data_IF_802215741689
#
_entry.id   IF_802215741689
#
_cell.length_a   1.000
_cell.length_b   1.000
_cell.length_c   1.000
_cell.angle_alpha   90.00
_cell.angle_beta   90.00
_cell.angle_gamma   90.00
#
_symmetry.space_group_name_H-M   'P 1'
#
loop_
_entity.id
_entity.type
_entity.pdbx_description
1 polymer ?
#
# COMPACT_ATOMS: atom_id res chain seq x y z
N UNK A 1 29.30 -7.95 17.63
CA UNK A 1 28.78 -7.70 15.94
C UNK A 1 26.92 -7.09 16.43
N UNK A 2 27.73 -5.71 15.86
CA UNK A 2 26.38 -4.97 15.62
C UNK A 2 25.41 -5.47 14.96
N UNK A 3 23.95 -6.14 15.27
CA UNK A 3 22.88 -6.53 14.32
C UNK A 3 22.56 -5.70 13.23
N UNK A 4 22.89 -6.09 12.19
CA UNK A 4 23.03 -5.51 10.40
C UNK A 4 20.88 -5.45 10.93
N UNK A 5 20.84 -4.07 10.88
CA UNK A 5 19.15 -4.02 10.97
C UNK A 5 18.51 -4.48 9.68
N UNK A 6 17.58 -5.53 9.80
CA UNK A 6 16.98 -5.99 9.08
C UNK A 6 15.94 -5.50 8.65
N UNK A 7 15.38 -5.14 7.50
CA UNK A 7 13.75 -4.82 6.77
C UNK A 7 12.84 -6.03 7.79
N UNK A 8 11.88 -6.01 8.31
CA UNK A 8 11.13 -6.97 8.83
C UNK A 8 10.01 -7.47 7.57
N UNK A 9 9.70 -8.55 7.11
CA UNK A 9 8.92 -9.02 6.39
C UNK A 9 7.77 -9.77 7.29
N UNK A 10 6.18 -9.07 7.21
CA UNK A 10 5.41 -9.47 8.37
C UNK A 10 4.52 -10.21 7.19
N UNK A 11 4.30 -11.49 7.90
CA UNK A 11 3.26 -12.85 7.65
C UNK A 11 1.99 -11.95 8.36
N UNK A 12 1.20 -12.64 7.33
CA UNK A 12 -0.39 -11.86 7.97
C UNK A 12 -1.08 -13.59 7.92
N UNK A 13 -2.30 -13.03 8.79
CA UNK A 13 -3.40 -13.96 8.91
C UNK A 13 -4.74 -13.58 8.21
N UNK A 14 -6.21 -14.46 7.87
CA UNK A 14 -7.21 -13.94 8.20
C UNK A 14 -7.37 -13.52 6.57
N UNK A 15 -7.60 -12.28 6.06
CA UNK A 15 -8.22 -12.11 4.85
C UNK A 15 -6.22 -11.81 3.85
N UNK A 16 -5.59 -11.71 4.27
CA UNK A 16 -4.16 -11.40 3.80
C UNK A 16 -3.37 -12.77 4.07
N UNK A 17 -4.03 -14.01 4.46
CA UNK A 17 -3.15 -15.73 4.84
C UNK A 17 -2.34 -15.57 3.28
N UNK A 18 -1.10 -15.89 3.55
CA UNK A 18 -0.32 -16.44 2.66
C UNK A 18 0.41 -15.30 1.88
N UNK A 19 -0.36 -13.93 2.23
CA UNK A 19 0.40 -13.09 1.42
C UNK A 19 1.34 -12.06 2.26
N UNK A 20 2.61 -12.43 2.62
CA UNK A 20 3.66 -11.42 2.88
C UNK A 20 3.42 -9.81 2.57
N UNK A 21 4.17 -8.47 3.50
CA UNK A 21 4.43 -7.65 3.49
C UNK A 21 5.63 -7.25 4.19
N UNK A 22 6.03 -5.87 3.58
CA UNK A 22 6.49 -4.89 3.73
C UNK A 22 5.68 -3.59 3.99
N UNK A 23 6.28 -3.24 5.22
CA UNK A 23 4.90 -1.89 5.42
C UNK A 23 5.89 -1.32 6.80
N UNK A 24 5.66 0.18 6.55
CA UNK A 24 6.11 1.25 7.87
C UNK A 24 5.20 1.29 8.50
N UNK A 25 5.92 2.27 9.62
CA UNK A 25 5.00 2.43 10.95
C UNK A 25 4.16 3.86 10.47
N UNK A 26 2.94 3.19 10.41
CA UNK A 26 2.16 4.72 10.13
C UNK A 26 1.99 5.72 11.47
N UNK A 27 2.68 5.73 12.64
CA UNK A 27 2.93 6.50 13.80
C UNK A 27 3.95 6.86 13.59
N UNK A 28 4.98 6.77 12.43
CA UNK A 28 6.13 7.59 12.13
C UNK A 28 6.06 8.51 11.20
N UNK A 29 4.55 8.06 10.23
CA UNK A 29 4.58 8.86 9.13
C UNK A 29 3.09 10.18 9.62
N UNK A 30 3.62 11.50 9.33
CA UNK A 30 2.67 12.93 9.77
C UNK A 30 1.82 12.38 8.54
N UNK A 31 1.72 12.22 7.33
CA UNK A 31 0.47 12.23 6.78
C UNK A 31 -0.45 11.19 7.22
N UNK A 32 -0.25 9.96 7.64
CA UNK A 32 -0.90 9.06 8.24
C UNK A 32 -1.24 9.75 10.06
N UNK A 33 -1.03 9.80 10.23
CA UNK A 33 -0.97 11.18 11.50
C UNK A 33 -2.33 11.80 11.28
N UNK A 34 -1.77 12.96 10.56
CA UNK A 34 -2.63 14.11 9.93
C UNK A 34 -4.39 13.44 9.72
N UNK A 35 -4.36 11.84 8.93
CA UNK A 35 -5.65 11.69 8.66
C UNK A 35 -6.17 10.68 9.91
N UNK A 36 -5.50 10.35 10.79
CA UNK A 36 -6.56 9.68 11.59
C UNK A 36 -7.18 10.77 12.37
N UNK A 37 -6.47 12.13 12.81
CA UNK A 37 -7.43 12.76 13.49
C UNK A 37 -8.23 13.70 12.29
N UNK A 38 -8.68 13.20 11.35
CA UNK A 38 -9.39 14.14 10.51
C UNK A 38 -10.72 12.53 10.89
N UNK A 39 -12.04 13.14 11.40
CA UNK A 39 -13.49 12.75 11.00
C UNK A 39 -13.88 12.12 9.69
N UNK A 40 -13.30 12.86 9.07
CA UNK A 40 -14.18 12.22 7.78
C UNK A 40 -13.16 11.44 7.34
N UNK A 41 -11.71 10.78 7.34
CA UNK A 41 -11.32 10.18 6.54
C UNK A 41 -11.44 8.93 7.26
N UNK A 42 -10.96 8.24 5.95
CA UNK A 42 -11.05 6.26 6.06
C UNK A 42 -9.67 6.16 7.48
N UNK A 43 -9.28 6.71 7.53
CA UNK A 43 -7.85 6.71 8.31
C UNK A 43 -8.39 6.93 9.84
N UNK A 44 -9.44 7.57 10.16
CA UNK A 44 -10.11 7.82 11.50
C UNK A 44 -9.68 6.69 12.36
N UNK A 45 -10.59 5.91 11.22
CA UNK A 45 -10.97 3.93 11.80
C UNK A 45 -9.95 2.83 11.80
N UNK A 46 -8.71 3.29 11.48
CA UNK A 46 -7.54 3.21 11.04
C UNK A 46 -7.09 1.92 12.17
N UNK A 47 -7.02 1.04 11.76
CA UNK A 47 -7.07 -0.41 12.30
C UNK A 47 -5.53 -0.86 12.70
N UNK A 48 -4.53 -0.45 12.13
CA UNK A 48 -3.39 -0.29 11.95
C UNK A 48 -3.03 0.73 13.11
N UNK A 49 -3.42 1.71 13.28
CA UNK A 49 -2.99 2.44 13.77
C UNK A 49 -3.48 1.92 15.58
N UNK A 50 -4.61 1.43 15.93
CA UNK A 50 -5.37 0.96 16.71
C UNK A 50 -4.63 -0.32 17.20
N UNK A 51 -4.15 -1.27 16.17
CA UNK A 51 -3.36 -2.54 16.61
C UNK A 51 -1.44 -2.26 16.85
N UNK A 52 -1.23 -1.41 16.42
CA UNK A 52 0.15 -0.81 16.76
C UNK A 52 -0.05 -0.51 18.45
N UNK A 53 -1.20 0.12 19.34
CA UNK A 53 -1.15 0.41 20.30
C UNK A 53 -0.66 -0.93 21.17
N UNK A 54 -0.94 -2.08 21.17
CA UNK A 54 -1.14 -3.51 21.64
C UNK A 54 -0.13 -3.98 21.48
N UNK A 55 0.71 -4.16 20.22
CA UNK A 55 1.44 -4.91 19.40
C UNK A 55 3.19 -4.39 19.26
N UNK A 56 3.84 -4.12 20.47
CA UNK A 56 5.15 -3.50 20.80
C UNK A 56 6.01 -3.89 20.03
N UNK A 57 6.39 -5.15 19.74
CA UNK A 57 7.22 -6.01 18.36
C UNK A 57 7.05 -5.66 17.49
N UNK A 58 5.33 -5.67 16.61
CA UNK A 58 5.23 -5.28 15.37
C UNK A 58 5.80 -3.74 15.29
N UNK A 59 5.23 -2.85 16.10
CA UNK A 59 5.45 -1.49 15.94
C UNK A 59 6.88 -1.18 15.88
N UNK A 60 8.09 -1.98 16.54
CA UNK A 60 9.30 -1.11 16.36
C UNK A 60 9.89 -2.14 14.93
N UNK A 61 9.24 -3.47 14.83
CA UNK A 61 9.47 -3.25 13.56
C UNK A 61 9.24 -2.97 12.38
N UNK A 62 8.21 -2.26 12.46
CA UNK A 62 7.83 -1.57 11.40
C UNK A 62 8.42 0.49 11.08
N UNK A 63 8.60 1.07 13.07
CA UNK A 63 9.41 2.18 13.10
C UNK A 63 10.86 1.61 12.46
N UNK A 64 11.42 0.26 12.49
CA UNK A 64 13.01 0.27 11.81
C UNK A 64 12.52 0.02 10.43
N UNK A 65 11.62 -0.46 9.72
CA UNK A 65 11.17 -0.67 8.49
C UNK A 65 11.34 1.28 7.91
N UNK A 66 10.72 1.54 8.99
CA UNK A 66 10.16 2.90 8.39
C UNK A 66 11.67 3.99 8.69
N UNK A 67 12.83 3.85 9.31
CA UNK A 67 13.61 4.08 8.99
C UNK A 67 14.60 4.10 8.53
N UNK A 68 14.64 2.75 7.71
CA UNK A 68 15.50 1.94 6.34
C UNK A 68 14.94 2.66 5.22
N UNK A 69 13.80 2.06 5.02
CA UNK A 69 13.48 2.69 3.55
C UNK A 69 12.95 3.98 3.34
N UNK A 70 12.99 5.13 3.93
CA UNK A 70 12.68 6.56 3.99
C UNK A 70 13.77 7.33 4.01
N UNK A 71 14.84 6.70 4.74
CA UNK A 71 16.23 7.80 4.62
C UNK A 71 17.46 7.48 3.50
N UNK A 72 17.51 6.53 3.10
CA UNK A 72 18.19 6.10 1.94
C UNK A 72 17.75 5.12 0.59
N UNK A 73 18.38 4.97 0.10
CA UNK A 73 18.30 4.38 -1.11
C UNK A 73 19.05 2.38 -0.88
N UNK A 74 18.56 1.46 -0.90
CA UNK A 74 18.11 0.08 -0.40
C UNK A 74 19.66 -0.08 -1.54
N UNK A 75 20.84 -1.08 -1.57
CA UNK A 75 21.82 -1.48 -1.69
C UNK A 75 21.14 -2.85 -2.54
N UNK A 76 22.20 -3.35 -3.24
CA UNK A 76 21.70 -4.47 -3.84
C UNK A 76 21.38 -6.11 -3.22
N UNK A 77 22.36 -6.01 -2.61
CA UNK A 77 22.85 -6.59 -1.45
C UNK A 77 21.92 -6.31 -0.31
N UNK A 78 21.31 -5.28 -0.23
CA UNK A 78 20.26 -5.22 1.37
C UNK A 78 18.69 -5.43 0.73
N UNK A 79 19.07 -5.97 -0.56
CA UNK A 79 17.68 -6.12 -1.18
C UNK A 79 17.34 -7.94 -1.14
N UNK A 80 18.70 -7.78 -2.22
CA UNK A 80 19.28 -9.69 -1.79
C UNK A 80 18.68 -10.11 -0.61
N UNK A 81 19.18 -9.99 0.79
CA UNK A 81 18.92 -10.02 1.80
C UNK A 81 17.45 -9.93 2.61
N UNK A 82 16.41 -9.83 1.28
CA UNK A 82 15.31 -9.64 1.69
C UNK A 82 14.16 -11.09 1.64
N UNK A 83 15.08 -11.97 0.75
CA UNK A 83 15.05 -13.26 0.78
C UNK A 83 13.71 -13.45 0.66
N UNK A 84 12.71 -12.64 -0.46
CA UNK A 84 11.45 -12.79 -0.62
C UNK A 84 11.34 -14.04 -1.64
N UNK A 85 10.51 -14.78 -1.26
CA UNK A 85 10.14 -16.29 -2.22
C UNK A 85 8.67 -16.27 -1.92
N UNK A 86 7.56 -15.75 -2.15
CA UNK A 86 6.01 -15.62 -2.43
C UNK A 86 5.88 -14.92 -3.65
N UNK A 87 4.70 -15.88 -4.75
CA UNK A 87 4.24 -15.18 -5.79
C UNK A 87 3.66 -14.04 -5.23
N UNK A 88 3.11 -13.55 -4.50
CA UNK A 88 1.93 -12.41 -4.27
C UNK A 88 2.83 -11.94 -2.93
N UNK A 89 2.79 -10.29 -3.21
CA UNK A 89 3.47 -9.59 -2.07
C UNK A 89 3.16 -8.18 -1.83
N UNK A 90 2.26 -7.79 -0.36
CA UNK A 90 2.18 -6.44 -0.36
C UNK A 90 3.17 -5.49 0.06
N UNK A 91 3.44 -4.20 -0.57
CA UNK A 91 3.76 -3.18 0.20
C UNK A 91 2.50 -2.19 0.98
N UNK A 92 2.88 -1.39 1.89
CA UNK A 92 2.08 -0.90 2.88
C UNK A 92 0.50 -1.35 3.46
N UNK A 93 0.62 -2.72 4.01
CA UNK A 93 -0.62 -3.28 4.73
C UNK A 93 -0.87 -2.88 6.07
N UNK A 94 0.30 -1.79 6.68
CA UNK A 94 -0.22 -1.77 8.12
C UNK A 94 0.10 0.23 7.98
N UNK A 95 1.00 0.99 6.67
CA UNK A 95 1.27 1.91 6.64
C UNK A 95 1.12 2.88 5.45
N UNK A 96 1.55 3.86 4.59
CA UNK A 96 1.83 4.30 3.71
C UNK A 96 2.85 4.85 3.09
N UNK A 97 2.55 5.40 1.66
CA UNK A 97 4.69 6.12 1.30
C UNK A 97 4.22 7.57 1.73
N UNK A 98 5.75 7.58 2.57
CA UNK A 98 6.25 8.77 3.38
C UNK A 98 6.74 9.70 2.21
N UNK A 99 7.77 9.00 1.29
CA UNK A 99 8.30 9.96 0.16
C UNK A 99 8.93 9.28 -0.57
N UNK A 100 9.41 9.75 -1.70
CA UNK A 100 9.80 9.54 -3.03
C UNK A 100 11.28 8.40 -3.18
N UNK A 101 12.14 8.73 -1.70
CA UNK A 101 13.16 7.76 -1.57
C UNK A 101 13.12 6.03 -1.27
N UNK A 102 11.34 5.75 -0.45
CA UNK A 102 10.94 5.06 -0.06
C UNK A 102 10.34 3.95 -1.28
N UNK A 103 9.00 4.70 -2.25
CA UNK A 103 8.64 4.19 -3.36
C UNK A 103 9.83 4.35 -4.77
N UNK A 104 11.13 4.61 -4.44
CA UNK A 104 12.37 4.02 -5.45
C UNK A 104 12.69 2.88 -4.66
N UNK A 105 12.66 2.35 -3.47
CA UNK A 105 12.77 1.29 -2.89
C UNK A 105 12.24 0.18 -3.73
N UNK A 106 10.83 0.54 -3.15
CA UNK A 106 9.81 -0.69 -3.75
C UNK A 106 10.11 -0.68 -5.26
N UNK A 107 10.24 0.22 -6.20
CA UNK A 107 10.13 -0.10 -7.54
C UNK A 107 11.97 -0.93 -7.66
N UNK A 108 12.92 -0.82 -7.04
CA UNK A 108 13.67 -1.86 -6.92
C UNK A 108 14.24 -2.87 -6.53
N UNK A 109 12.78 -3.12 -5.53
CA UNK A 109 12.90 -4.77 -4.93
C UNK A 109 11.95 -4.90 -6.02
N UNK A 110 10.79 -4.40 -6.30
CA UNK A 110 10.52 -5.38 -8.03
C UNK A 110 10.84 -5.76 -9.06
N UNK A 111 12.13 -4.64 -9.25
CA UNK A 111 12.93 -5.27 -10.61
C UNK A 111 13.77 -6.40 -10.18
N UNK A 112 13.85 -6.32 -8.97
CA UNK A 112 15.02 -7.74 -8.76
C UNK A 112 14.26 -9.07 -8.25
N UNK A 113 12.70 -8.95 -8.05
CA UNK A 113 12.40 -10.16 -7.48
C UNK A 113 11.19 -10.43 -8.89
N UNK A 114 11.62 -10.53 -9.96
CA UNK A 114 10.97 -10.45 -11.11
C UNK A 114 9.11 -11.44 -10.75
N UNK A 115 9.63 -12.74 -10.58
CA UNK A 115 8.46 -13.86 -10.22
C UNK A 115 7.42 -13.32 -9.22
N UNK A 116 7.54 -12.54 -8.57
CA UNK A 116 7.12 -11.63 -7.38
C UNK A 116 6.01 -10.73 -7.99
N UNK A 117 4.59 -10.96 -7.78
CA UNK A 117 3.30 -10.05 -8.37
C UNK A 117 3.42 -9.10 -6.58
N UNK A 118 3.53 -8.11 -6.96
CA UNK A 118 3.38 -7.04 -5.90
C UNK A 118 2.31 -5.92 -5.76
N UNK A 119 1.89 -5.69 -4.99
CA UNK A 119 0.83 -4.84 -4.93
C UNK A 119 1.05 -3.67 -3.68
N UNK A 120 0.86 -2.36 -4.13
CA UNK A 120 1.53 -1.08 -3.55
C UNK A 120 0.09 -0.37 -2.87
N UNK A 121 -0.54 -0.07 -1.70
CA UNK A 121 -1.56 0.86 -1.63
C UNK A 121 -1.18 1.87 -1.24
N UNK A 122 -1.83 3.24 -1.93
CA UNK A 122 -1.62 4.29 -1.21
C UNK A 122 -2.32 5.67 -1.07
N UNK A 123 -2.47 6.38 -0.39
CA UNK A 123 -3.49 7.55 -0.33
C UNK A 123 -2.60 8.83 -1.07
N UNK A 124 -0.68 8.82 -0.92
CA UNK A 124 -0.45 9.51 -1.36
C UNK A 124 0.05 9.76 -2.75
N UNK A 125 -1.23 9.88 -3.49
CA UNK A 125 -1.02 9.57 -4.99
C UNK A 125 -0.03 10.70 -5.70
N UNK A 126 0.40 12.20 -5.02
CA UNK A 126 1.67 13.10 -5.17
C UNK A 126 2.95 12.22 -4.96
N UNK A 127 3.59 11.49 -4.10
CA UNK A 127 4.70 10.92 -4.59
C UNK A 127 4.51 10.04 -5.67
N UNK A 128 3.79 9.37 -6.03
CA UNK A 128 3.60 8.38 -7.22
C UNK A 128 3.95 9.37 -8.09
N UNK A 129 3.39 10.14 -8.54
CA UNK A 129 3.01 11.79 -9.19
C UNK A 129 4.40 12.09 -9.79
N UNK A 130 5.51 12.66 -8.10
CA UNK A 130 6.63 13.37 -8.13
C UNK A 130 7.55 12.12 -8.74
N UNK A 131 7.45 10.86 -8.55
CA UNK A 131 8.50 9.73 -8.91
C UNK A 131 8.54 9.03 -10.41
N UNK A 132 7.31 9.07 -10.52
CA UNK A 132 6.73 8.44 -12.00
C UNK A 132 6.96 9.52 -13.58
N UNK A 133 6.74 10.98 -12.77
CA UNK A 133 7.02 12.46 -14.06
C UNK A 133 8.78 11.60 -14.31
N UNK A 134 9.42 11.32 -13.62
CA UNK A 134 11.14 11.81 -13.69
C UNK A 134 11.18 9.86 -14.74
N UNK A 135 11.62 10.74 -16.02
CA UNK A 135 12.06 9.62 -17.03
C UNK A 135 12.73 8.44 -16.78
N UNK A 136 13.54 8.27 -15.97
CA UNK A 136 14.77 7.25 -15.20
C UNK A 136 13.46 6.50 -14.66
N UNK A 137 12.37 6.83 -14.10
CA UNK A 137 11.84 5.70 -12.91
C UNK A 137 10.41 5.09 -14.18
N UNK A 138 10.14 3.95 -14.27
CA UNK A 138 8.92 3.39 -14.87
C UNK A 138 8.63 2.41 -13.75
N UNK A 139 7.07 2.12 -14.48
CA UNK A 139 6.01 0.76 -13.31
C UNK A 139 6.76 -0.18 -13.27
N UNK A 140 7.66 -0.91 -12.62
CA UNK A 140 7.90 -2.42 -12.83
C UNK A 140 6.62 -2.99 -13.44
N UNK A 141 6.51 -4.22 -14.59
CA UNK A 141 5.35 -4.89 -14.70
C UNK A 141 5.17 -5.87 -13.56
N UNK A 142 5.40 -6.17 -12.79
CA UNK A 142 4.94 -7.19 -11.53
C UNK A 142 4.59 -5.57 -10.32
N UNK A 143 4.42 -4.70 -10.84
CA UNK A 143 3.72 -4.06 -9.60
C UNK A 143 2.75 -3.48 -9.90
N UNK A 144 1.48 -3.82 -9.16
CA UNK A 144 -0.18 -3.28 -9.43
C UNK A 144 0.12 -1.61 -8.20
N UNK A 145 -0.53 -0.75 -9.00
CA UNK A 145 -0.41 0.62 -7.68
C UNK A 145 -1.96 0.70 -7.53
N UNK A 146 -2.51 0.63 -6.21
CA UNK A 146 -3.52 0.60 -6.00
C UNK A 146 -3.78 2.00 -4.84
N UNK A 147 -4.36 3.10 -5.76
CA UNK A 147 -4.77 4.42 -4.79
C UNK A 147 -6.11 4.63 -4.34
N UNK A 148 -5.99 4.68 -2.91
CA UNK A 148 -7.27 4.88 -2.23
C UNK A 148 -7.42 5.73 -1.92
N UNK A 149 -8.92 6.32 -1.99
CA UNK A 149 -8.91 7.16 -1.09
C UNK A 149 -8.78 7.82 0.06
N UNK A 150 -8.82 8.77 0.69
CA UNK A 150 -8.48 9.19 1.63
C UNK A 150 -9.67 9.69 2.85
N UNK A 151 -10.81 9.98 1.98
CA UNK A 151 -12.00 9.96 2.64
C UNK A 151 -12.83 8.99 2.51
N UNK A 152 -13.62 8.86 3.85
CA UNK A 152 -14.62 8.03 3.41
C UNK A 152 -15.80 8.28 2.95
N UNK A 153 -16.62 7.20 2.49
CA UNK A 153 -17.46 7.36 1.62
C UNK A 153 -17.82 8.40 0.44
N UNK A 154 -16.08 8.37 -0.10
CA UNK A 154 -16.34 9.62 -1.50
C UNK A 154 -14.96 8.66 -2.04
N UNK A 155 -15.57 8.80 -3.43
CA UNK A 155 -14.44 8.33 -4.50
C UNK A 155 -13.33 9.02 -5.04
N UNK A 156 -12.16 8.83 -5.58
CA UNK A 156 -11.58 9.68 -6.82
C UNK A 156 -13.02 9.87 -7.65
N UNK A 157 -12.39 11.68 -8.06
CA UNK A 157 -13.22 11.98 -9.38
C UNK A 157 -12.47 10.80 -10.70
N UNK A 158 -13.16 10.75 -11.52
CA UNK A 158 -12.39 10.01 -12.59
C UNK A 158 -11.72 11.19 -13.59
N UNK A 159 -12.12 11.52 -13.65
CA UNK A 159 -10.82 13.42 -13.97
C UNK A 159 -9.41 12.87 -13.65
N UNK A 160 -9.51 12.68 -12.14
CA UNK A 160 -8.89 12.72 -11.81
C UNK A 160 -7.75 11.77 -11.84
N UNK A 161 -8.61 10.60 -11.70
CA UNK A 161 -7.69 8.96 -12.39
C UNK A 161 -7.19 9.04 -13.52
N UNK A 162 -8.21 9.63 -14.45
CA UNK A 162 -7.13 9.92 -15.96
C UNK A 162 -6.30 10.62 -16.27
N UNK A 163 -5.97 11.46 -15.16
CA UNK A 163 -4.75 12.55 -14.96
C UNK A 163 -3.63 12.24 -14.33
N UNK A 164 -3.98 11.23 -13.47
CA UNK A 164 -2.65 10.49 -12.78
C UNK A 164 -2.34 9.56 -13.51
N UNK A 165 -3.17 8.76 -14.47
CA UNK A 165 -3.05 7.43 -15.59
C UNK A 165 -2.25 8.21 -17.29
N UNK A 166 -1.85 9.40 -16.90
CA UNK A 166 -0.99 10.11 -17.89
C UNK A 166 -0.04 10.04 -17.69
N UNK A 167 0.61 10.17 -15.77
CA UNK A 167 2.15 9.61 -15.87
C UNK A 167 2.18 8.32 -15.17
N UNK A 168 1.38 7.61 -14.83
CA UNK A 168 1.66 6.06 -14.43
C UNK A 168 -0.14 5.65 -13.89
N UNK A 169 0.31 4.51 -14.66
CA UNK A 169 -1.37 3.49 -15.29
C UNK A 169 -1.04 3.11 -13.77
N UNK A 170 -2.12 3.20 -12.91
CA UNK A 170 -3.32 3.00 -11.80
C UNK A 170 -4.05 1.66 -12.46
N UNK A 171 -3.75 0.66 -11.56
CA UNK A 171 -4.54 -0.44 -11.53
C UNK A 171 -5.71 -0.50 -11.15
N UNK A 172 -5.92 0.14 -9.83
CA UNK A 172 -6.59 -0.32 -9.18
C UNK A 172 -6.72 1.21 -8.76
N UNK A 173 -8.42 1.80 -8.33
CA UNK A 173 -8.45 2.35 -7.04
C UNK A 173 -9.82 2.26 -6.23
N UNK A 174 -9.52 2.07 -4.99
CA UNK A 174 -9.90 2.07 -3.67
C UNK A 174 -10.75 2.57 -2.91
N UNK A 175 -11.92 2.65 -2.87
CA UNK A 175 -13.21 3.38 -1.82
C UNK A 175 -13.65 2.55 -0.80
N UNK A 176 -13.56 3.38 -0.01
CA UNK A 176 -14.17 2.63 1.55
C UNK A 176 -15.45 3.61 1.70
N UNK A 177 -16.81 2.48 1.93
CA UNK A 177 -18.28 3.05 2.49
C UNK A 177 -18.37 2.94 3.81
N UNK A 178 -19.33 3.24 4.18
CA UNK A 178 -20.02 2.88 5.44
C UNK A 178 -21.23 2.14 5.00
N UNK A 179 -21.91 0.88 5.64
CA UNK A 179 -22.73 0.57 5.45
C UNK A 179 -23.45 1.24 4.66
N UNK A 180 -24.46 2.07 5.76
CA UNK A 180 -25.68 3.07 5.55
C UNK A 180 -25.36 3.89 4.59
N UNK A 181 -24.42 4.64 3.84
CA UNK A 181 -24.16 5.18 2.86
C UNK A 181 -24.28 4.37 1.27
N UNK A 182 -22.91 3.26 1.60
CA UNK A 182 -23.66 2.38 0.28
C UNK A 182 -24.95 2.03 0.30
N UNK A 183 -25.88 1.63 1.05
CA UNK A 183 -27.17 1.34 0.69
C UNK A 183 -27.82 2.63 -0.03
N UNK A 184 -27.61 3.64 0.80
CA UNK A 184 -28.55 5.16 0.58
C UNK A 184 -28.36 5.35 -1.15
N UNK A 185 -27.16 5.31 -1.24
CA UNK A 185 -26.36 5.02 -2.89
C UNK A 185 -26.81 4.48 -3.70
N UNK A 186 -26.66 2.93 -3.69
CA UNK A 186 -26.74 2.15 -4.24
C UNK A 186 -25.74 1.74 -4.82
N UNK A 187 -24.51 1.90 -3.66
CA UNK A 187 -22.78 1.48 -4.09
C UNK A 187 -23.09 0.10 -3.57
N UNK A 188 -22.28 -0.70 -4.98
CA UNK A 188 -21.87 -2.13 -5.12
C UNK A 188 -20.56 -2.27 -4.30
N UNK A 189 -20.73 -2.88 -3.31
CA UNK A 189 -19.72 -3.59 -2.44
C UNK A 189 -18.76 -4.66 -3.26
N UNK A 190 -17.95 -4.06 -3.59
CA UNK A 190 -17.21 -5.41 -4.97
C UNK A 190 -15.95 -6.07 -4.19
N UNK A 191 -15.57 -5.39 -3.04
CA UNK A 191 -14.03 -6.15 -1.93
C UNK A 191 -14.69 -7.38 -1.33
N UNK A 192 -15.66 -8.40 -1.27
CA UNK A 192 -16.49 -9.04 -0.62
C UNK A 192 -15.22 -10.84 -0.72
N UNK A 193 -14.17 -11.15 -1.18
CA UNK A 193 -13.58 -12.07 -1.36
C UNK A 193 -13.26 -12.53 0.84
N UNK A 194 -13.25 -13.69 1.17
CA UNK A 194 -12.68 -14.32 2.18
C UNK A 194 -11.56 -14.24 2.76
N UNK A 195 -10.66 -14.24 1.07
CA UNK A 195 -9.10 -14.59 1.45
C UNK A 195 -8.47 -13.63 -0.03
N UNK A 196 -7.84 -12.65 0.15
CA UNK A 196 -7.14 -12.20 -1.04
C UNK A 196 -6.57 -12.96 -2.29
N UNK A 197 -5.91 -14.29 -1.56
CA UNK A 197 -5.68 -15.04 -2.63
C UNK A 197 -6.46 -15.34 -3.81
N UNK A 198 -7.64 -16.11 -2.68
CA UNK A 198 -8.47 -16.44 -3.83
C UNK A 198 -9.40 -15.52 -4.58
N UNK A 199 -9.15 -14.20 -4.81
CA UNK A 199 -9.55 -12.87 -5.26
C UNK A 199 -8.52 -12.67 -6.21
N UNK A 200 -7.48 -12.24 -5.86
CA UNK A 200 -6.15 -11.57 -6.36
C UNK A 200 -6.59 -10.14 -7.47
N UNK A 201 -7.61 -9.92 -7.44
CA UNK A 201 -7.53 -8.42 -7.98
C UNK A 201 -6.82 -7.34 -7.73
N UNK A 202 -6.54 -7.00 -6.60
CA UNK A 202 -5.50 -5.90 -5.94
C UNK A 202 -3.72 -6.20 -6.66
N UNK A 203 -3.76 -7.33 -6.93
CA UNK A 203 -2.14 -8.01 -7.45
C UNK A 203 -2.32 -8.51 -8.51
N UNK A 204 -3.10 -8.10 -9.56
CA UNK A 204 -2.73 -8.81 -10.88
C UNK A 204 -2.55 -7.00 -11.55
N UNK A 205 -1.91 -7.08 -12.73
CA UNK A 205 -2.00 -5.48 -13.54
C UNK A 205 -3.27 -5.50 -14.49
N UNK A 206 -3.56 -4.79 -14.48
CA UNK A 206 -5.19 -4.92 -15.21
C UNK A 206 -4.48 -3.49 -16.54
N UNK A 207 -5.42 -4.12 -17.62
CA UNK A 207 -5.34 -3.26 -19.03
C UNK A 207 -5.98 -1.63 -18.71
N UNK A 208 -7.11 -2.00 -17.53
CA UNK A 208 -7.55 -0.53 -18.11
C UNK A 208 -7.61 -0.54 -16.23
N UNK A 209 -8.01 0.75 -15.05
CA UNK A 209 -7.75 1.12 -14.10
C UNK A 209 -9.14 0.48 -13.65
N UNK A 210 -9.52 -0.53 -12.71
CA UNK A 210 -10.73 -0.70 -11.91
C UNK A 210 -10.99 -0.65 -10.65
N UNK A 211 -11.97 -0.42 -10.26
CA UNK A 211 -12.98 0.24 -9.69
C UNK A 211 -13.42 -0.66 -7.98
N UNK A 212 -12.81 -0.58 -6.92
CA UNK A 212 -13.25 -1.77 -5.55
C UNK A 212 -13.27 -0.72 -4.52
N UNK A 213 -14.85 -1.14 -4.38
CA UNK A 213 -15.44 -0.75 -3.31
C UNK A 213 -15.46 -1.76 -2.29
N UNK A 214 -14.69 -1.42 -0.69
CA UNK A 214 -15.27 -1.77 0.55
C UNK A 214 -16.04 -1.30 1.39
N UNK A 215 -16.69 -2.58 2.23
CA UNK A 215 -17.59 -2.00 3.23
C UNK A 215 -16.79 -1.56 4.69
N UNK A 216 -16.50 -0.86 5.48
CA UNK A 216 -15.92 0.14 6.17
C UNK A 216 -16.79 -1.26 7.12
N UNK A 217 -15.31 -2.00 7.73
CA UNK A 217 -15.84 -3.01 9.12
C UNK A 217 -15.59 -2.42 10.63
#
# INVERSE_FOLDING_TARGET
>A
MKKKSSINITKHSGKMEGIPSISTSCILNARCQKRVNCDKSVCHNCFAHSYMKFRKELREALERNFHILTKKILTKEEIIALNINSSFFRFEAFGDLNNNIQLINYINICRYYRNTHFALWTKNVDILLSVFSQKKYRKPKNLSLIISSPLLNVAFPISFVEKVNKVVHIDVVFTVYTKEFAEKHNIIINCGAKHCLGCLQCYKSHRETIYINEQLK
#
